data_IF_520101709465
#
_entry.id   IF_520101709465
#
_cell.length_a   1.000
_cell.length_b   1.000
_cell.length_c   1.000
_cell.angle_alpha   90.00
_cell.angle_beta   90.00
_cell.angle_gamma   90.00
#
_symmetry.space_group_name_H-M   'P 1'
#
loop_
_entity.id
_entity.type
_entity.pdbx_description
1 polymer ?
#
# COMPACT_ATOMS: atom_id res chain seq x y z
N UNK A 1 9.29 41.36 50.23
CA UNK A 1 9.94 40.81 49.22
C UNK A 1 9.00 39.72 48.92
N UNK A 2 8.79 39.41 47.76
CA UNK A 2 7.76 38.15 47.84
C UNK A 2 8.64 37.76 45.97
N UNK A 3 9.10 36.65 46.37
CA UNK A 3 9.71 36.10 45.15
C UNK A 3 8.56 35.08 44.49
N UNK A 4 8.43 35.61 43.63
CA UNK A 4 7.58 34.93 42.34
C UNK A 4 8.65 33.87 41.38
N UNK A 5 8.21 32.66 42.05
CA UNK A 5 8.98 31.42 40.93
C UNK A 5 8.40 31.57 39.52
N UNK A 6 8.88 31.76 38.22
CA UNK A 6 8.24 31.07 37.32
C UNK A 6 8.62 29.58 36.95
N UNK A 7 7.44 28.79 37.28
CA UNK A 7 7.72 27.76 36.40
C UNK A 7 7.63 27.62 35.11
N UNK A 8 9.02 27.69 34.65
CA UNK A 8 8.81 27.52 32.71
C UNK A 8 8.46 26.16 32.54
N UNK A 9 7.47 25.28 32.18
CA UNK A 9 7.44 24.54 31.82
C UNK A 9 7.68 24.21 30.56
N UNK A 10 8.61 23.05 30.03
CA UNK A 10 8.90 22.50 29.15
C UNK A 10 7.56 21.61 28.63
N UNK A 11 7.69 22.29 27.79
CA UNK A 11 6.26 21.62 26.45
C UNK A 11 7.27 20.72 26.15
N UNK A 12 7.19 19.24 26.57
CA UNK A 12 7.69 18.24 25.33
C UNK A 12 7.48 18.54 24.13
N UNK A 13 8.28 18.92 23.17
CA UNK A 13 8.09 18.86 21.76
C UNK A 13 7.98 17.06 21.40
N UNK A 14 6.87 16.69 20.95
CA UNK A 14 6.31 15.66 20.52
C UNK A 14 7.30 15.10 19.23
N UNK A 15 8.19 14.01 19.61
CA UNK A 15 9.14 13.82 18.65
C UNK A 15 8.79 12.90 17.65
N UNK A 16 8.52 13.38 16.48
CA UNK A 16 7.67 12.98 14.92
C UNK A 16 7.49 11.80 14.91
N UNK A 17 9.40 11.31 14.69
CA UNK A 17 9.60 9.90 14.78
C UNK A 17 9.62 8.83 15.89
N UNK A 18 9.44 9.22 17.23
CA UNK A 18 8.76 8.75 18.39
C UNK A 18 7.08 8.19 17.74
N UNK A 19 6.45 9.27 17.13
CA UNK A 19 5.01 9.28 16.97
C UNK A 19 4.56 8.78 15.72
N UNK A 20 5.48 8.61 14.82
CA UNK A 20 5.52 7.62 13.39
C UNK A 20 5.46 6.16 13.97
N UNK A 21 6.91 5.78 14.77
CA UNK A 21 7.02 4.42 15.35
C UNK A 21 5.57 4.23 15.96
N UNK A 22 5.29 4.77 17.18
CA UNK A 22 4.34 4.51 17.69
C UNK A 22 2.84 4.35 17.10
N UNK A 23 2.62 4.61 15.91
CA UNK A 23 1.56 4.66 14.99
C UNK A 23 1.85 3.04 14.19
N UNK A 24 2.68 2.90 13.92
CA UNK A 24 2.92 1.85 13.54
C UNK A 24 2.81 0.60 14.09
N UNK A 25 3.26 0.20 15.46
CA UNK A 25 2.71 -0.84 16.18
C UNK A 25 1.16 -0.48 16.64
N UNK A 26 1.04 0.36 16.91
CA UNK A 26 -0.65 0.29 16.81
C UNK A 26 -1.62 -0.41 15.42
N UNK A 27 -0.82 0.21 14.47
CA UNK A 27 -1.64 -0.61 13.16
C UNK A 27 -1.11 -2.24 13.28
N UNK A 28 0.07 -2.92 13.91
CA UNK A 28 0.41 -4.37 13.76
C UNK A 28 -1.05 -4.55 15.40
N UNK A 29 -0.58 -3.85 16.04
CA UNK A 29 -1.50 -4.95 17.13
C UNK A 29 -3.38 -4.45 16.91
N UNK A 30 -3.72 -3.47 16.28
CA UNK A 30 -5.04 -3.23 15.46
C UNK A 30 -5.68 -4.46 15.04
N UNK A 31 -4.31 -4.56 14.42
CA UNK A 31 -5.02 -6.13 13.03
C UNK A 31 -4.52 -7.45 13.71
N UNK A 32 -4.18 -7.79 14.71
CA UNK A 32 -3.80 -8.58 15.39
C UNK A 32 -2.58 -9.44 14.58
N UNK A 33 -1.22 -8.61 13.80
CA UNK A 33 -0.33 -8.65 13.21
C UNK A 33 0.95 -9.25 13.46
N UNK A 34 1.30 -9.38 14.85
CA UNK A 34 2.52 -9.38 15.27
C UNK A 34 2.46 -10.86 15.11
N UNK A 35 4.20 -10.72 14.82
CA UNK A 35 4.72 -12.27 13.92
C UNK A 35 4.61 -12.30 12.41
N UNK A 36 3.58 -11.45 11.78
CA UNK A 36 3.30 -11.27 9.93
C UNK A 36 3.86 -9.93 9.88
N UNK A 37 3.59 -8.91 10.50
CA UNK A 37 4.30 -7.68 10.18
C UNK A 37 5.34 -7.24 11.46
N UNK A 38 6.54 -6.78 11.18
CA UNK A 38 7.64 -5.71 11.48
C UNK A 38 7.37 -4.65 11.45
N UNK A 39 7.45 -3.56 12.57
CA UNK A 39 7.81 -1.81 12.57
C UNK A 39 9.06 -1.96 12.53
N UNK A 40 9.39 -0.99 10.92
CA UNK A 40 10.50 -0.63 10.75
C UNK A 40 10.58 0.70 10.51
N UNK A 41 9.86 1.64 11.05
CA UNK A 41 9.89 3.14 11.23
C UNK A 41 11.83 3.34 11.74
N UNK A 42 11.97 4.63 10.98
CA UNK A 42 13.13 5.20 11.38
C UNK A 42 13.05 6.85 11.04
N UNK A 43 11.95 6.78 10.52
CA UNK A 43 11.51 8.68 10.65
C UNK A 43 10.17 8.76 10.80
N UNK A 44 9.83 10.10 10.57
CA UNK A 44 8.07 10.48 10.51
C UNK A 44 7.53 9.69 9.40
N UNK A 45 7.59 8.31 8.75
CA UNK A 45 6.69 7.59 8.01
C UNK A 45 6.58 6.54 8.80
N UNK A 46 5.31 6.12 9.19
CA UNK A 46 5.20 4.49 9.93
C UNK A 46 5.36 4.09 8.31
N UNK A 47 6.06 2.96 8.74
CA UNK A 47 6.50 1.86 8.04
C UNK A 47 6.62 0.35 8.46
N UNK A 48 5.74 -0.61 8.04
CA UNK A 48 5.75 -1.92 7.98
C UNK A 48 6.49 -2.63 7.27
N UNK A 49 7.11 -3.99 7.89
CA UNK A 49 7.25 -4.75 6.20
C UNK A 49 6.84 -6.12 6.66
N UNK A 50 6.05 -6.94 5.85
CA UNK A 50 5.38 -8.19 5.95
C UNK A 50 7.11 -9.09 6.05
N UNK A 51 6.76 -9.90 6.65
CA UNK A 51 8.37 -10.84 7.53
C UNK A 51 8.60 -12.05 6.08
N UNK A 52 7.43 -12.41 5.99
CA UNK A 52 8.09 -13.34 4.85
C UNK A 52 8.05 -13.03 3.28
N UNK A 53 7.24 -12.21 2.56
CA UNK A 53 7.41 -11.47 1.64
C UNK A 53 8.39 -9.84 1.06
N UNK A 54 8.62 -9.19 2.32
CA UNK A 54 9.71 -8.49 2.15
C UNK A 54 8.70 -7.39 2.25
N UNK A 55 7.29 -7.11 1.68
CA UNK A 55 6.29 -6.09 1.01
C UNK A 55 6.43 -4.53 2.22
N UNK A 56 7.42 -4.33 1.89
CA UNK A 56 7.19 -3.00 2.65
C UNK A 56 5.75 -2.16 2.75
N UNK A 57 5.34 -1.60 3.59
CA UNK A 57 3.99 -0.62 3.86
C UNK A 57 4.54 0.77 4.50
N UNK A 58 4.30 1.97 3.62
CA UNK A 58 4.60 3.02 3.94
C UNK A 58 3.06 4.24 4.15
N UNK A 59 3.13 4.25 5.26
CA UNK A 59 1.86 4.92 5.64
C UNK A 59 2.03 6.81 5.52
N UNK A 60 0.92 7.24 5.54
CA UNK A 60 0.72 8.85 5.39
C UNK A 60 0.37 8.91 7.36
N UNK A 61 1.41 9.81 7.89
CA UNK A 61 1.24 9.98 9.03
C UNK A 61 0.37 10.76 9.54
N UNK A 62 -0.89 9.86 10.74
CA UNK A 62 -1.91 10.47 11.14
C UNK A 62 -3.27 10.31 10.33
N UNK A 63 -3.04 9.45 9.13
CA UNK A 63 -4.40 9.30 8.01
C UNK A 63 -5.16 8.19 8.87
N UNK A 64 -6.38 8.36 9.53
CA UNK A 64 -7.50 7.83 9.54
C UNK A 64 -7.19 6.57 8.84
N UNK A 65 -7.40 6.08 7.65
CA UNK A 65 -7.65 4.92 6.73
C UNK A 65 -6.20 3.98 6.74
N UNK A 66 -5.31 4.01 7.31
CA UNK A 66 -4.38 3.78 7.39
C UNK A 66 -4.65 2.40 8.42
N UNK A 67 -4.52 1.31 7.46
CA UNK A 67 -4.65 -0.29 8.33
C UNK A 67 -3.82 -1.22 7.60
N UNK A 68 -3.47 -1.97 8.10
CA UNK A 68 -3.33 -3.69 7.70
C UNK A 68 -4.15 -4.89 7.33
N UNK A 69 -4.15 -5.67 6.63
CA UNK A 69 -5.13 -7.05 7.08
C UNK A 69 -4.21 -7.91 6.86
N UNK A 70 -4.46 -8.98 8.29
CA UNK A 70 -4.09 -10.43 7.45
C UNK A 70 -5.17 -11.12 7.37
N UNK A 71 -5.66 -11.54 6.12
CA UNK A 71 -6.56 -12.30 5.37
C UNK A 71 -6.98 -14.00 6.35
N UNK A 72 -7.97 -14.38 6.04
CA UNK A 72 -7.85 -15.95 6.82
C UNK A 72 -7.71 -16.83 5.99
N UNK A 73 -7.01 -17.64 6.39
CA UNK A 73 -6.61 -19.29 5.82
C UNK A 73 -7.92 -19.37 4.89
N UNK A 74 -7.66 -19.51 3.97
CA UNK A 74 -8.71 -19.52 2.47
C UNK A 74 -8.00 -21.09 1.61
N UNK A 75 -8.36 -21.76 1.24
CA UNK A 75 -8.07 -22.15 0.00
C UNK A 75 -6.40 -22.63 -0.32
N UNK A 76 -5.95 -23.25 1.16
CA UNK A 76 -4.84 -23.81 1.08
C UNK A 76 -3.75 -22.79 1.64
N UNK A 77 -4.34 -21.77 1.47
CA UNK A 77 -3.10 -20.25 2.23
C UNK A 77 -3.28 -20.51 3.60
N UNK A 78 -2.07 -20.71 3.97
CA UNK A 78 -1.59 -20.06 5.94
C UNK A 78 -1.75 -19.02 5.59
N UNK A 79 -1.91 -18.83 7.24
CA UNK A 79 -1.33 -17.14 8.15
C UNK A 79 -0.35 -16.59 7.51
N UNK A 80 -0.62 -15.03 6.83
CA UNK A 80 0.26 -14.36 5.98
C UNK A 80 1.06 -14.31 4.94
N UNK A 81 0.11 -16.16 4.34
CA UNK A 81 0.37 -15.89 2.94
C UNK A 81 -0.58 -14.65 1.78
N UNK A 82 -1.60 -14.11 2.67
CA UNK A 82 -2.49 -12.84 2.03
C UNK A 82 -2.12 -12.06 3.05
N UNK A 83 -1.85 -11.13 2.45
CA UNK A 83 -1.52 -9.47 3.35
C UNK A 83 -1.86 -8.10 2.56
N UNK A 84 -2.38 -7.55 3.19
CA UNK A 84 -2.64 -5.64 2.53
C UNK A 84 -2.37 -5.01 3.88
N UNK A 85 -2.13 -4.12 3.01
CA UNK A 85 -1.88 -2.21 3.71
C UNK A 85 -2.41 -1.65 3.01
N UNK A 86 -3.24 -0.67 3.54
CA UNK A 86 -4.07 0.30 3.17
C UNK A 86 -3.87 1.70 3.72
N UNK A 87 -3.33 2.85 2.91
CA UNK A 87 -3.08 3.76 3.19
C UNK A 87 -4.19 5.01 2.10
N UNK A 88 -3.85 6.44 2.74
CA UNK A 88 -4.50 7.15 1.86
C UNK A 88 -3.76 8.48 1.71
N UNK A 89 -3.20 9.28 0.41
CA UNK A 89 -2.65 10.17 0.63
C UNK A 89 -2.37 10.74 -1.25
N UNK A 90 -2.07 12.15 -0.90
CA UNK A 90 -2.15 12.93 -2.59
C UNK A 90 -3.41 12.92 -3.20
N UNK A 91 -4.40 12.38 -2.64
CA UNK A 91 -5.82 12.47 -3.03
C UNK A 91 -6.54 10.93 -3.87
N UNK A 92 -5.41 9.95 -3.23
CA UNK A 92 -5.63 8.91 -3.65
C UNK A 92 -5.62 7.97 -2.94
N UNK A 93 -6.53 6.86 -2.62
CA UNK A 93 -6.66 5.53 -1.87
C UNK A 93 -6.05 4.62 -2.36
N UNK A 94 -4.90 3.99 -1.59
CA UNK A 94 -4.12 3.00 -2.08
C UNK A 94 -4.13 1.76 -1.16
N UNK A 95 -4.56 0.22 -1.66
CA UNK A 95 -3.81 -1.07 -1.26
C UNK A 95 -2.95 -1.82 -2.10
N UNK A 96 -1.81 -2.32 -1.33
CA UNK A 96 -0.74 -2.99 -1.80
C UNK A 96 -0.93 -3.99 -0.66
N UNK A 97 -0.36 -5.37 -1.64
CA UNK A 97 -1.02 -6.63 -0.86
C UNK A 97 0.14 -7.37 -1.55
N UNK A 98 0.49 -8.36 -0.24
CA UNK A 98 1.56 -9.62 -1.17
C UNK A 98 0.49 -10.95 -1.13
N UNK A 99 0.27 -12.03 -1.93
CA UNK A 99 -0.41 -12.99 -1.80
C UNK A 99 0.51 -13.87 -2.35
N UNK A 100 0.76 -15.31 -1.32
CA UNK A 100 1.36 -16.60 -1.69
C UNK A 100 0.34 -17.74 -2.39
N UNK A 101 -0.19 -17.59 -3.27
CA UNK A 101 -1.24 -18.29 -4.04
C UNK A 101 -0.69 -20.07 -3.75
N UNK A 102 -1.40 -20.80 -3.53
CA UNK A 102 -1.16 -22.30 -3.36
C UNK A 102 -0.83 -23.02 -4.68
N UNK A 103 -1.22 -22.22 -5.82
CA UNK A 103 -1.07 -22.85 -6.76
C UNK A 103 -0.45 -21.75 -7.62
N UNK A 104 0.14 -22.28 -8.41
CA UNK A 104 0.55 -21.30 -9.79
C UNK A 104 -0.62 -20.42 -10.77
N UNK A 105 -0.46 -19.38 -10.32
CA UNK A 105 -1.29 -18.14 -11.07
C UNK A 105 -0.51 -17.49 -12.08
N UNK A 106 -0.30 -17.03 -13.08
CA UNK A 106 0.30 -16.11 -13.72
C UNK A 106 -0.14 -14.86 -13.38
N UNK A 107 0.81 -13.65 -13.67
CA UNK A 107 0.65 -12.25 -13.16
C UNK A 107 -0.82 -11.62 -13.92
N UNK A 108 -1.06 -12.20 -15.16
CA UNK A 108 -2.08 -12.12 -16.41
C UNK A 108 -3.40 -12.80 -15.46
N UNK A 109 -2.91 -13.59 -15.00
CA UNK A 109 -4.25 -13.82 -14.56
C UNK A 109 -4.70 -13.74 -12.91
N UNK A 110 -3.85 -12.97 -12.24
CA UNK A 110 -4.26 -11.71 -11.08
C UNK A 110 -4.83 -10.52 -11.73
N UNK A 111 -3.94 -10.79 -12.36
CA UNK A 111 -4.58 -9.16 -12.90
C UNK A 111 -6.32 -9.09 -13.58
N UNK A 112 -6.58 -10.13 -14.82
CA UNK A 112 -7.77 -10.26 -14.99
C UNK A 112 -8.57 -10.56 -13.75
N UNK A 113 -8.54 -11.04 -12.95
CA UNK A 113 -9.41 -11.31 -11.83
C UNK A 113 -9.54 -9.76 -11.39
N UNK A 114 -8.23 -9.37 -10.76
CA UNK A 114 -8.63 -7.74 -10.37
C UNK A 114 -9.42 -6.87 -11.14
N UNK A 115 -9.02 -7.07 -12.41
CA UNK A 115 -9.67 -5.91 -13.73
C UNK A 115 -11.58 -6.42 -13.23
N UNK A 116 -11.52 -7.36 -13.26
CA UNK A 116 -12.99 -8.04 -13.27
C UNK A 116 -13.58 -7.59 -11.85
N UNK A 117 -12.66 -7.64 -10.61
CA UNK A 117 -13.41 -6.92 -9.41
C UNK A 117 -13.48 -5.55 -9.56
N UNK A 118 -12.61 -5.04 -10.03
CA UNK A 118 -12.74 -3.19 -10.55
C UNK A 118 -14.61 -3.39 -11.06
N UNK A 119 -14.57 -4.41 -12.29
CA UNK A 119 -15.93 -3.45 -13.16
C UNK A 119 -17.13 -4.35 -12.32
N UNK A 120 -17.35 -5.36 -11.27
CA UNK A 120 -17.75 -5.91 -10.61
C UNK A 120 -18.18 -4.20 -9.88
N UNK A 121 -17.78 -3.98 -8.95
CA UNK A 121 -17.08 -3.27 -8.09
C UNK A 121 -17.95 -1.51 -8.75
N UNK A 122 -17.83 -1.33 -9.89
CA UNK A 122 -18.39 -0.34 -10.76
C UNK A 122 -18.78 -0.67 -12.28
N UNK A 123 -19.92 -1.21 -12.51
CA UNK A 123 -20.37 -1.46 -13.22
C UNK A 123 -20.31 -1.10 -15.01
N UNK A 124 -20.42 0.18 -14.54
CA UNK A 124 -19.99 1.44 -15.85
C UNK A 124 -18.26 1.90 -15.78
N UNK A 125 -17.32 0.90 -15.13
CA UNK A 125 -16.47 1.62 -15.35
C UNK A 125 -15.64 1.18 -16.73
N UNK A 126 -14.88 2.27 -17.53
CA UNK A 126 -14.42 2.15 -18.78
C UNK A 126 -13.27 2.06 -19.09
N UNK A 127 -12.39 1.03 -19.18
CA UNK A 127 -11.46 0.80 -19.43
C UNK A 127 -10.65 1.90 -20.44
N UNK A 128 -9.47 2.33 -19.64
CA UNK A 128 -8.69 3.27 -20.41
C UNK A 128 -7.52 2.75 -20.88
N UNK A 129 -7.38 3.00 -22.52
CA UNK A 129 -6.32 2.62 -23.22
C UNK A 129 -5.85 3.40 -23.82
N UNK A 130 -4.82 4.48 -22.94
CA UNK A 130 -3.91 5.67 -23.26
C UNK A 130 -2.70 4.43 -22.62
N UNK A 131 -2.27 6.04 -22.58
CA UNK A 131 -0.95 5.78 -21.81
C UNK A 131 -0.65 5.78 -20.41
N UNK A 132 -0.52 5.19 -19.51
CA UNK A 132 -0.76 5.20 -18.29
C UNK A 132 1.19 5.12 -17.80
N UNK A 133 2.19 6.04 -17.14
CA UNK A 133 3.28 6.18 -16.88
C UNK A 133 3.67 4.83 -15.39
N UNK A 134 4.86 4.03 -16.18
CA UNK A 134 5.00 3.02 -15.19
C UNK A 134 6.39 2.93 -15.14
N UNK A 135 6.82 2.65 -13.99
CA UNK A 135 8.58 2.54 -13.71
C UNK A 135 8.84 1.44 -13.35
N UNK A 136 9.81 1.27 -14.14
CA UNK A 136 10.63 -0.18 -14.02
C UNK A 136 11.55 -0.15 -12.68
N UNK A 137 11.22 -1.63 -11.66
CA UNK A 137 11.75 -1.66 -10.38
C UNK A 137 13.47 -2.17 -10.87
N UNK A 138 14.21 -1.26 -10.64
CA UNK A 138 15.78 -1.14 -11.00
C UNK A 138 16.08 -3.07 -11.14
N UNK A 139 16.13 -3.95 -10.48
CA UNK A 139 16.13 -5.18 -10.73
C UNK A 139 14.82 -6.01 -11.61
N UNK A 140 14.41 -5.59 -12.62
CA UNK A 140 13.67 -5.73 -12.97
C UNK A 140 14.04 -5.21 -14.72
N UNK A 141 13.45 -6.25 -15.33
CA UNK A 141 13.51 -6.16 -16.88
C UNK A 141 12.56 -5.47 -17.28
N UNK A 142 11.03 -5.39 -17.07
CA UNK A 142 10.04 -5.36 -17.64
C UNK A 142 9.12 -4.79 -16.32
N UNK A 143 8.38 -3.49 -16.77
CA UNK A 143 7.56 -2.73 -15.87
C UNK A 143 6.08 -3.80 -15.38
N UNK A 144 5.47 -3.88 -14.02
CA UNK A 144 4.54 -3.89 -13.80
C UNK A 144 3.53 -4.65 -14.67
N UNK A 145 2.41 -5.21 -14.78
CA UNK A 145 1.54 -5.44 -15.75
C UNK A 145 0.45 -4.36 -15.09
N UNK A 146 -0.59 -3.69 -15.75
CA UNK A 146 -1.64 -3.15 -15.42
C UNK A 146 -2.88 -3.16 -15.92
N UNK A 147 -3.82 -2.54 -15.38
CA UNK A 147 -5.03 -2.46 -16.21
C UNK A 147 -5.74 -0.60 -15.36
N UNK A 148 -6.04 0.16 -16.28
CA UNK A 148 -6.67 1.45 -15.89
C UNK A 148 -7.96 2.00 -16.10
N UNK A 149 -8.99 2.22 -15.60
CA UNK A 149 -10.32 2.85 -15.80
C UNK A 149 -10.74 3.75 -15.39
N UNK A 150 -11.29 4.67 -15.97
CA UNK A 150 -12.43 5.75 -15.59
C UNK A 150 -13.89 5.25 -14.47
N UNK A 151 -14.09 5.64 -13.70
CA UNK A 151 -15.26 5.06 -13.14
C UNK A 151 -15.67 6.55 -12.45
N UNK A 152 -17.01 6.89 -12.07
CA UNK A 152 -17.54 7.41 -11.39
C UNK A 152 -18.09 7.36 -10.17
N UNK A 153 -17.67 8.33 -8.88
CA UNK A 153 -17.75 7.41 -7.91
C UNK A 153 -18.67 8.90 -7.21
N UNK A 154 -19.90 8.74 -6.77
CA UNK A 154 -20.47 9.88 -6.11
C UNK A 154 -20.44 11.16 -6.65
N UNK A 155 -20.72 10.65 -8.26
CA UNK A 155 -21.40 11.82 -9.02
C UNK A 155 -19.47 12.38 -9.73
N UNK A 156 -18.57 11.96 -9.02
CA UNK A 156 -17.65 12.57 -9.53
C UNK A 156 -16.54 11.82 -10.37
N UNK A 157 -15.95 12.17 -11.28
CA UNK A 157 -15.15 11.47 -12.10
C UNK A 157 -13.72 11.14 -10.80
N UNK A 158 -13.38 9.55 -11.50
CA UNK A 158 -12.43 8.54 -10.76
C UNK A 158 -11.30 8.10 -11.68
N UNK A 159 -10.01 7.97 -11.46
CA UNK A 159 -9.12 6.94 -12.19
C UNK A 159 -8.65 6.30 -11.29
N UNK A 160 -9.07 4.85 -11.60
CA UNK A 160 -8.92 3.57 -10.67
C UNK A 160 -7.91 2.56 -11.21
N UNK A 161 -6.81 1.85 -10.89
CA UNK A 161 -6.04 1.08 -11.65
C UNK A 161 -5.83 0.21 -10.26
N UNK A 162 -4.60 -0.72 -11.55
CA UNK A 162 -4.53 -1.98 -10.73
C UNK A 162 -3.01 -2.37 -11.29
N UNK A 163 -1.65 -2.72 -10.53
CA UNK A 163 -0.69 -3.11 -10.75
C UNK A 163 -0.34 -4.47 -10.38
N UNK A 164 0.15 -5.26 -10.85
CA UNK A 164 0.35 -6.57 -10.63
C UNK A 164 1.79 -6.68 -11.40
N UNK A 165 2.74 -7.59 -10.17
CA UNK A 165 4.09 -7.99 -10.51
C UNK A 165 4.52 -9.46 -9.32
N UNK A 166 4.80 -10.36 -10.02
CA UNK A 166 5.19 -11.40 -9.33
C UNK A 166 6.97 -11.53 -9.08
N UNK A 167 7.12 -12.21 -7.67
CA UNK A 167 8.73 -12.36 -7.59
C UNK A 167 8.73 -13.30 -6.81
N UNK A 168 9.47 -14.58 -7.18
CA UNK A 168 9.60 -15.49 -6.58
C UNK A 168 8.37 -16.14 -6.44
N UNK A 169 7.54 -16.76 -5.37
CA UNK A 169 6.15 -17.54 -4.89
C UNK A 169 5.41 -16.06 -4.65
N UNK A 170 5.82 -14.75 -4.44
CA UNK A 170 4.83 -14.10 -4.39
C UNK A 170 4.64 -13.41 -5.50
N UNK A 171 2.70 -12.90 -5.25
CA UNK A 171 2.29 -12.27 -6.44
C UNK A 171 2.38 -10.34 -5.26
N UNK A 172 2.64 -9.72 -5.99
CA UNK A 172 2.83 -8.16 -5.64
C UNK A 172 1.32 -7.57 -6.34
N UNK A 173 0.36 -6.86 -5.42
CA UNK A 173 -0.56 -6.42 -6.24
C UNK A 173 -0.88 -4.77 -5.58
N UNK A 174 -0.98 -3.65 -6.82
CA UNK A 174 -1.36 -2.54 -5.70
C UNK A 174 -2.47 -1.72 -6.48
N UNK A 175 -3.93 -1.32 -6.16
CA UNK A 175 -4.54 -0.89 -6.67
C UNK A 175 -4.55 0.23 -5.77
N UNK A 176 -4.92 1.23 -7.02
CA UNK A 176 -5.36 2.66 -5.92
C UNK A 176 -6.62 2.86 -7.59
N UNK A 177 -7.22 4.13 -6.16
CA UNK A 177 -8.75 4.96 -6.69
C UNK A 177 -8.35 6.89 -6.48
N UNK A 178 -8.04 7.35 -7.49
CA UNK A 178 -7.93 8.73 -7.25
C UNK A 178 -8.88 9.67 -7.74
N UNK A 179 -9.38 10.67 -6.87
CA UNK A 179 -9.95 11.58 -7.45
C UNK A 179 -9.68 12.21 -8.54
N UNK A 180 -10.67 12.45 -9.49
CA UNK A 180 -9.58 13.33 -10.72
C UNK A 180 -9.78 12.14 -12.35
N UNK A 181 -9.67 12.89 -13.26
CA UNK A 181 -9.53 12.17 -14.95
C UNK A 181 -8.32 12.02 -15.10
N UNK A 182 -7.00 12.57 -14.40
CA UNK A 182 -5.71 12.88 -14.53
C UNK A 182 -5.01 11.54 -14.45
N UNK A 183 -4.83 10.72 -15.01
CA UNK A 183 -4.57 9.29 -15.53
C UNK A 183 -2.54 9.71 -15.73
N UNK A 184 -2.28 10.81 -15.52
CA UNK A 184 -0.67 10.82 -15.34
C UNK A 184 -0.24 11.07 -14.12
N UNK A 185 -1.02 11.56 -13.40
CA UNK A 185 -0.57 11.56 -12.03
C UNK A 185 -1.01 10.53 -10.90
N UNK A 186 -2.07 10.06 -11.31
CA UNK A 186 -2.46 8.51 -10.68
C UNK A 186 -1.50 7.26 -11.47
N UNK A 187 -0.91 7.63 -12.05
CA UNK A 187 0.49 6.12 -12.72
C UNK A 187 1.47 6.87 -12.58
N UNK A 188 1.94 8.13 -12.39
CA UNK A 188 3.25 8.63 -11.67
C UNK A 188 3.37 8.04 -9.95
N UNK A 189 2.22 8.51 -9.56
CA UNK A 189 1.90 8.16 -7.87
C UNK A 189 1.85 7.01 -7.61
N UNK A 190 1.14 6.19 -8.07
CA UNK A 190 1.02 4.71 -8.27
C UNK A 190 1.88 4.03 -8.27
N UNK A 191 2.91 4.25 -9.45
CA UNK A 191 3.90 3.44 -9.53
C UNK A 191 5.14 4.07 -8.72
N UNK A 192 5.36 5.16 -8.01
CA UNK A 192 6.44 5.12 -6.95
C UNK A 192 5.75 4.83 -6.28
N UNK A 193 4.71 4.60 -5.39
CA UNK A 193 4.27 3.99 -4.08
C UNK A 193 4.50 2.45 -4.08
N UNK A 194 4.31 1.68 -5.22
CA UNK A 194 4.62 0.58 -5.71
C UNK A 194 5.65 -0.23 -5.94
N UNK A 195 6.76 0.73 -6.12
CA UNK A 195 7.94 0.52 -6.18
C UNK A 195 9.07 0.57 -5.02
N UNK A 196 8.16 1.49 -3.91
CA UNK A 196 8.81 1.86 -2.88
C UNK A 196 7.94 0.39 -1.76
N UNK A 197 7.15 0.46 -1.80
CA UNK A 197 6.81 -1.26 -1.44
C UNK A 197 6.96 -2.35 -1.57
N UNK A 198 8.06 -2.37 -3.26
CA UNK A 198 8.88 -3.54 -3.36
C UNK A 198 10.36 -3.29 -3.50
N UNK A 199 10.80 -2.11 -3.24
CA UNK A 199 12.34 -1.61 -3.10
C UNK A 199 13.43 -2.29 -2.24
N UNK A 200 12.67 -2.98 -1.58
CA UNK A 200 13.68 -4.05 -0.26
C UNK A 200 13.10 -5.75 -0.42
N UNK A 201 12.74 -5.98 -1.50
CA UNK A 201 12.79 -7.09 -1.81
C UNK A 201 13.59 -7.63 -2.70
N UNK A 202 14.58 -8.73 -1.96
CA UNK A 202 15.56 -9.16 -3.21
C UNK A 202 17.25 -8.28 -2.76
N UNK A 203 17.04 -7.02 -1.93
CA UNK A 203 18.41 -6.84 -1.16
C UNK A 203 18.73 -7.78 -0.25
N UNK A 204 19.88 -8.49 -0.58
CA UNK A 204 20.88 -8.67 0.59
C UNK A 204 21.17 -8.49 1.02
N UNK A 205 20.99 -8.85 2.68
CA UNK A 205 20.91 -7.91 4.10
C UNK A 205 22.21 -7.01 4.16
#
# INVERSE_FOLDING_TARGET
MIWMMLLAGLAAQDDPAAAAHAEADALIAAAGAEGVFENITTDTVPTLRHVQSGLTCHFTSGEATNSISVFPDAGGLSRGDNVGCNTRGQDMDVTVYATRYARDFSAAAVLDDAAAAIRHRWPEAQAYEGGFPLFTPPDREEPPLHAVFNVTVRDAPHVTFVLVQHQEEWSYKLRGTREGDDVMIAGMTGSMMFMNALGDIGGEP
#
